data_IF_174589680231
#
_entry.id   IF_174589680231
#
_cell.length_a   1.000
_cell.length_b   1.000
_cell.length_c   1.000
_cell.angle_alpha   90.00
_cell.angle_beta   90.00
_cell.angle_gamma   90.00
#
_symmetry.space_group_name_H-M   'P 1'
#
loop_
_entity.id
_entity.type
_entity.pdbx_description
1 polymer ?
#
# COMPACT_ATOMS: atom_id res chain seq x y z
N UNK A 1 18.27 20.06 21.27
CA UNK A 1 20.03 19.83 20.40
C UNK A 1 20.21 18.84 20.78
N UNK A 2 19.70 18.28 22.86
CA UNK A 2 20.02 16.79 22.63
C UNK A 2 19.36 16.02 22.29
N UNK A 3 18.24 16.14 21.79
CA UNK A 3 17.60 15.06 21.12
C UNK A 3 17.95 14.31 19.51
N UNK A 4 18.87 15.31 19.14
CA UNK A 4 19.48 15.31 17.71
C UNK A 4 20.76 14.51 17.97
N UNK A 5 21.34 14.69 18.99
CA UNK A 5 22.57 14.31 19.08
C UNK A 5 22.35 13.07 19.99
N UNK A 6 20.84 12.42 20.57
CA UNK A 6 21.20 11.11 21.23
C UNK A 6 20.77 10.34 19.66
N UNK A 7 20.10 10.84 18.71
CA UNK A 7 19.53 10.15 17.92
C UNK A 7 20.53 9.82 16.63
N UNK A 8 21.56 10.89 16.49
CA UNK A 8 22.70 10.24 15.87
C UNK A 8 23.44 9.37 16.65
N UNK A 9 23.88 9.69 18.07
CA UNK A 9 24.60 8.41 18.68
C UNK A 9 23.88 6.90 18.59
N UNK A 10 22.58 7.05 18.72
CA UNK A 10 21.99 5.74 18.51
C UNK A 10 21.94 5.01 17.17
N UNK A 11 21.95 5.56 16.22
CA UNK A 11 22.54 5.63 15.09
C UNK A 11 23.43 5.02 14.43
N UNK A 12 24.85 5.79 14.99
CA UNK A 12 26.07 5.33 15.19
C UNK A 12 26.23 3.71 15.39
N UNK A 13 25.60 3.78 16.84
CA UNK A 13 25.55 2.63 18.12
C UNK A 13 24.87 1.41 17.57
N UNK A 14 24.32 1.66 16.37
CA UNK A 14 23.46 0.12 15.63
C UNK A 14 23.99 -0.18 14.43
N UNK A 15 25.48 -0.10 14.02
CA UNK A 15 26.32 -0.45 13.08
C UNK A 15 25.93 -0.29 11.63
N UNK A 16 26.72 -1.21 10.76
CA UNK A 16 26.17 -0.97 9.59
C UNK A 16 24.68 -0.92 8.71
N UNK A 17 23.99 -2.16 9.78
CA UNK A 17 22.57 -2.56 9.44
C UNK A 17 21.77 -1.14 9.19
N UNK A 18 22.06 0.09 10.49
CA UNK A 18 21.41 0.85 10.42
C UNK A 18 21.14 1.97 9.07
N UNK A 19 21.91 1.89 8.28
CA UNK A 19 21.92 2.52 7.04
C UNK A 19 20.86 1.87 5.71
N UNK A 20 21.18 0.66 5.68
CA UNK A 20 19.59 0.15 4.54
C UNK A 20 18.66 0.30 5.80
N UNK A 21 18.54 0.31 6.91
CA UNK A 21 16.93 0.63 7.49
C UNK A 21 17.08 2.02 7.36
N UNK A 22 17.78 2.69 7.47
CA UNK A 22 17.34 4.42 7.08
C UNK A 22 16.69 4.20 5.70
N UNK A 23 17.24 3.99 4.58
CA UNK A 23 16.77 4.18 3.28
C UNK A 23 15.31 3.48 3.33
N UNK A 24 15.19 2.29 3.67
CA UNK A 24 13.79 1.75 4.06
C UNK A 24 12.60 2.56 4.70
N UNK A 25 13.26 3.22 5.78
CA UNK A 25 11.98 4.25 6.61
C UNK A 25 12.07 5.49 5.75
N UNK A 26 13.08 5.66 4.74
CA UNK A 26 12.55 6.85 3.63
C UNK A 26 11.77 6.36 2.78
N UNK A 27 11.96 5.35 1.93
CA UNK A 27 11.01 5.02 1.29
C UNK A 27 9.41 4.76 1.89
N UNK A 28 9.23 4.05 2.69
CA UNK A 28 7.91 4.14 3.10
C UNK A 28 7.08 5.33 3.44
N UNK A 29 7.80 6.51 3.97
CA UNK A 29 7.20 7.60 4.32
C UNK A 29 7.08 8.29 2.84
N UNK A 30 8.45 8.20 1.56
CA UNK A 30 7.85 8.29 0.44
C UNK A 30 6.89 8.14 -0.20
N UNK A 31 7.12 6.86 -0.16
CA UNK A 31 5.56 5.72 -1.07
C UNK A 31 4.15 6.30 -0.13
N UNK A 32 4.24 6.57 1.86
CA UNK A 32 3.25 6.84 1.98
C UNK A 32 2.39 8.70 1.50
N UNK A 33 3.44 9.15 1.65
CA UNK A 33 2.76 10.53 0.98
C UNK A 33 2.54 10.51 -0.28
N UNK A 34 3.07 9.78 -1.29
CA UNK A 34 2.70 9.63 -2.72
C UNK A 34 0.92 8.91 -2.72
N UNK A 35 1.16 7.85 -2.48
CA UNK A 35 -0.32 7.26 -2.13
C UNK A 35 -0.94 8.08 -1.35
N UNK A 36 -0.70 8.52 -0.31
CA UNK A 36 -2.07 9.47 0.04
C UNK A 36 -2.34 10.87 -0.71
N UNK A 37 -1.79 11.58 -1.87
CA UNK A 37 -1.77 12.17 -2.91
C UNK A 37 -3.29 11.47 -3.86
N UNK A 38 -2.31 10.31 -4.22
CA UNK A 38 -3.38 9.51 -5.09
C UNK A 38 -4.49 9.06 -5.08
N UNK A 39 -4.53 8.71 -3.42
CA UNK A 39 -6.04 7.94 -3.53
C UNK A 39 -6.91 9.32 -3.03
N UNK A 40 -6.44 10.53 -2.56
CA UNK A 40 -7.02 11.73 -2.43
C UNK A 40 -7.81 12.09 -3.47
N UNK A 41 -7.01 12.24 -4.37
CA UNK A 41 -7.21 12.82 -5.87
C UNK A 41 -8.39 11.67 -6.81
N UNK A 42 -8.19 10.59 -6.60
CA UNK A 42 -9.25 9.74 -7.08
C UNK A 42 -9.92 8.71 -6.45
N UNK A 43 -10.09 8.68 -5.10
CA UNK A 43 -11.02 7.66 -4.61
C UNK A 43 -12.17 8.30 -3.99
N UNK A 44 -12.17 9.99 -3.91
CA UNK A 44 -13.58 10.85 -4.09
C UNK A 44 -13.90 10.63 -4.91
N UNK A 45 -13.74 10.97 -6.23
CA UNK A 45 -14.69 11.02 -7.34
C UNK A 45 -15.47 9.84 -7.58
N UNK A 46 -14.32 8.46 -7.84
CA UNK A 46 -14.93 7.32 -7.68
C UNK A 46 -16.36 6.93 -6.76
N UNK A 47 -16.04 7.36 -5.91
CA UNK A 47 -17.58 7.35 -4.80
C UNK A 47 -18.35 7.75 -5.55
N UNK A 48 -18.57 9.34 -5.95
CA UNK A 48 -19.19 9.99 -6.04
C UNK A 48 -20.14 9.21 -7.66
N UNK A 49 -19.39 9.08 -8.36
CA UNK A 49 -19.92 8.70 -9.37
C UNK A 49 -20.43 7.15 -9.48
N UNK A 50 -19.68 6.53 -8.43
CA UNK A 50 -20.23 5.04 -8.33
C UNK A 50 -21.70 4.73 -7.33
N UNK A 51 -22.02 5.99 -6.72
CA UNK A 51 -22.86 5.93 -6.47
C UNK A 51 -24.26 6.70 -6.95
N UNK A 52 -23.68 7.49 -7.88
CA UNK A 52 -25.20 8.39 -8.67
C UNK A 52 -25.23 7.00 -9.58
N UNK A 53 -24.59 6.21 -10.28
CA UNK A 53 -24.59 5.09 -11.73
C UNK A 53 -24.93 4.07 -10.38
N UNK A 54 -25.05 3.62 -9.86
CA UNK A 54 -25.97 2.86 -8.74
C UNK A 54 -27.53 3.33 -8.68
N UNK A 55 -27.38 4.71 -8.54
CA UNK A 55 -29.19 4.53 -8.37
C UNK A 55 -29.62 5.29 -9.44
N UNK A 56 -29.15 5.34 -10.50
CA UNK A 56 -29.52 5.61 -11.76
C UNK A 56 -29.69 4.77 -12.63
N UNK A 57 -28.92 3.02 -12.33
CA UNK A 57 -29.10 1.74 -13.07
C UNK A 57 -29.77 1.49 -12.45
N UNK A 58 -30.74 1.97 -11.24
CA UNK A 58 -31.94 0.99 -10.12
C UNK A 58 -33.12 1.51 -11.04
N UNK A 59 -33.33 2.72 -11.10
CA UNK A 59 -33.89 3.68 -12.29
C UNK A 59 -34.13 2.92 -13.97
N UNK A 60 -33.27 2.45 -14.15
CA UNK A 60 -32.73 2.30 -15.86
C UNK A 60 -32.90 3.42 -16.54
N UNK A 61 -31.99 4.60 -16.08
CA UNK A 61 -31.62 5.44 -16.65
C UNK A 61 -30.81 5.56 -17.36
N UNK A 62 -30.55 5.01 -18.15
CA UNK A 62 -29.31 5.17 -19.56
C UNK A 62 -29.03 6.27 -19.79
N UNK A 63 -29.50 7.20 -20.28
CA UNK A 63 -28.95 8.48 -20.66
C UNK A 63 -28.29 9.11 -19.71
N UNK A 64 -28.90 9.53 -18.57
CA UNK A 64 -28.24 10.10 -17.78
C UNK A 64 -26.96 9.04 -17.08
N UNK A 65 -26.83 7.86 -16.83
CA UNK A 65 -25.33 7.36 -16.78
C UNK A 65 -24.46 8.19 -18.06
N UNK A 66 -24.64 7.64 -18.81
CA UNK A 66 -23.95 8.05 -20.04
C UNK A 66 -23.57 9.46 -19.91
N UNK A 67 -24.26 10.45 -19.84
CA UNK A 67 -23.90 11.91 -18.78
C UNK A 67 -23.18 11.82 -18.30
N UNK A 68 -23.40 11.15 -16.74
CA UNK A 68 -22.56 11.10 -15.95
C UNK A 68 -21.21 10.58 -15.94
N UNK A 69 -21.21 9.48 -16.52
CA UNK A 69 -19.84 9.15 -17.13
C UNK A 69 -18.44 10.23 -17.97
N UNK A 70 -19.63 11.08 -18.80
CA UNK A 70 -18.87 11.87 -19.35
C UNK A 70 -18.35 13.21 -18.80
N UNK A 71 -19.32 13.63 -17.97
CA UNK A 71 -19.22 14.99 -17.35
C UNK A 71 -18.19 14.59 -16.11
N UNK A 72 -18.31 13.52 -15.56
CA UNK A 72 -17.36 12.88 -13.98
C UNK A 72 -15.81 11.79 -14.45
N UNK A 73 -14.96 12.17 -15.38
CA UNK A 73 -13.76 11.35 -15.53
C UNK A 73 -13.08 10.71 -14.33
N UNK A 74 -13.59 9.38 -14.44
CA UNK A 74 -13.03 8.47 -12.57
C UNK A 74 -12.25 7.24 -13.31
N UNK A 75 -12.17 6.79 -12.73
CA UNK A 75 -12.09 5.05 -12.80
C UNK A 75 -13.41 4.20 -12.67
N UNK A 76 -14.59 4.36 -11.78
CA UNK A 76 -15.46 4.17 -11.82
C UNK A 76 -16.27 4.42 -13.33
N UNK A 77 -16.38 5.91 -13.81
CA UNK A 77 -16.58 6.13 -15.17
C UNK A 77 -16.37 4.75 -16.52
N UNK A 78 -14.70 4.93 -16.59
CA UNK A 78 -13.81 3.83 -17.02
C UNK A 78 -14.65 2.78 -17.46
N UNK A 79 -14.82 1.96 -16.19
CA UNK A 79 -14.93 0.48 -15.57
C UNK A 79 -16.85 1.11 -16.46
N UNK A 80 -17.41 1.62 -16.04
CA UNK A 80 -18.52 1.87 -16.41
C UNK A 80 -18.16 1.78 -17.75
N UNK A 81 -18.17 2.59 -18.78
CA UNK A 81 -18.29 3.01 -20.34
C UNK A 81 -17.33 1.48 -20.77
N UNK A 82 -16.61 0.86 -20.13
CA UNK A 82 -16.64 -0.25 -20.40
C UNK A 82 -17.13 -1.44 -21.03
N UNK A 83 -17.78 -1.69 -19.80
CA UNK A 83 -19.12 -2.67 -19.64
C UNK A 83 -20.18 -2.06 -20.53
N UNK A 84 -20.96 -0.72 -20.35
CA UNK A 84 -21.49 -0.52 -21.26
C UNK A 84 -21.40 -0.71 -22.82
N UNK A 85 -20.57 -0.41 -23.23
CA UNK A 85 -20.07 -0.69 -24.98
C UNK A 85 -20.06 -2.02 -25.39
N UNK A 86 -19.77 -3.11 -24.12
CA UNK A 86 -19.55 -4.36 -24.58
C UNK A 86 -21.25 -5.30 -24.15
N UNK A 87 -21.58 -4.78 -24.04
CA UNK A 87 -23.46 -4.53 -23.59
C UNK A 87 -24.15 -5.74 -24.63
N UNK A 88 -23.65 -6.71 -25.44
CA UNK A 88 -23.77 -8.08 -26.11
C UNK A 88 -24.85 -8.93 -25.64
N UNK A 89 -24.02 -9.32 -24.55
CA UNK A 89 -24.71 -10.09 -23.69
C UNK A 89 -24.10 -9.93 -22.19
N UNK A 90 -24.75 -10.56 -20.86
CA UNK A 90 -24.11 -10.50 -19.42
C UNK A 90 -22.99 -10.87 -19.73
N UNK A 91 -22.05 -12.08 -20.28
CA UNK A 91 -21.17 -12.37 -19.75
C UNK A 91 -19.94 -11.11 -20.52
N UNK A 92 -20.67 -10.66 -21.73
CA UNK A 92 -19.26 -9.89 -22.75
C UNK A 92 -19.77 -8.69 -21.50
N UNK A 93 -20.36 -8.39 -21.26
CA UNK A 93 -20.40 -7.05 -20.06
C UNK A 93 -19.58 -6.76 -19.32
N UNK A 94 -19.60 -8.39 -18.28
CA UNK A 94 -19.18 -8.70 -17.18
C UNK A 94 -17.34 -9.00 -17.63
N UNK A 95 -17.30 -9.46 -18.28
CA UNK A 95 -15.66 -9.75 -19.03
C UNK A 95 -14.98 -8.16 -19.08
N UNK A 96 -15.77 -7.08 -19.93
CA UNK A 96 -15.34 -6.25 -20.08
C UNK A 96 -15.28 -5.19 -18.72
N UNK A 97 -16.11 -5.28 -17.93
CA UNK A 97 -15.88 -4.79 -16.15
C UNK A 97 -14.87 -5.31 -15.64
N UNK A 98 -14.10 -6.93 -15.89
CA UNK A 98 -13.01 -7.17 -14.93
C UNK A 98 -12.00 -6.85 -15.45
N UNK A 99 -11.93 -6.93 -17.09
CA UNK A 99 -10.62 -6.60 -17.89
C UNK A 99 -10.30 -4.93 -17.68
N UNK A 100 -11.44 -3.89 -17.46
CA UNK A 100 -10.75 -2.92 -17.07
C UNK A 100 -10.72 -2.65 -15.64
N UNK A 101 -11.42 -3.23 -15.06
CA UNK A 101 -11.11 -3.18 -13.38
C UNK A 101 -9.05 -3.66 -13.36
N UNK A 102 -8.82 -4.56 -13.81
CA UNK A 102 -7.38 -5.18 -13.98
C UNK A 102 -6.54 -4.41 -14.36
N UNK A 103 -6.83 -3.57 -15.13
CA UNK A 103 -6.13 -2.06 -15.78
C UNK A 103 -5.64 -1.32 -14.76
N UNK A 104 -7.29 -0.85 -13.91
CA UNK A 104 -7.14 0.02 -13.31
C UNK A 104 -6.70 0.17 -11.86
N UNK A 105 -6.88 -1.17 -11.49
CA UNK A 105 -6.34 -1.60 -10.21
C UNK A 105 -4.92 -1.54 -9.96
N UNK A 106 -4.28 -1.90 -11.11
CA UNK A 106 -2.66 -1.93 -11.49
C UNK A 106 -1.72 -0.37 -10.60
N UNK A 107 -2.68 0.63 -10.96
CA UNK A 107 -2.79 2.27 -10.63
C UNK A 107 -3.04 2.77 -9.06
N UNK A 108 -3.72 1.43 -8.22
CA UNK A 108 -3.70 1.84 -7.20
C UNK A 108 -2.81 0.46 -6.18
N UNK A 109 -2.48 -0.14 -6.96
CA UNK A 109 -1.55 -1.30 -6.02
C UNK A 109 -0.28 -0.76 -6.34
N UNK A 110 -0.05 0.11 -7.06
CA UNK A 110 1.05 0.58 -7.28
C UNK A 110 2.09 0.51 -6.07
N UNK A 111 3.51 0.24 -6.10
CA UNK A 111 4.46 0.22 -4.61
C UNK A 111 3.59 -0.80 -3.76
N UNK A 112 3.09 -0.91 -2.82
CA UNK A 112 2.37 -1.74 -2.29
C UNK A 112 3.05 -3.09 -2.17
N UNK A 113 4.03 -3.48 -2.87
CA UNK A 113 4.81 -4.34 -2.65
C UNK A 113 5.77 -3.89 -1.63
N UNK A 114 6.47 -2.97 -2.33
CA UNK A 114 7.51 -2.22 -1.54
C UNK A 114 7.01 -1.89 -0.22
N UNK A 115 5.77 -2.04 -0.13
CA UNK A 115 5.44 -1.83 1.70
C UNK A 115 5.95 -3.20 2.33
N UNK A 116 4.97 -3.97 1.42
CA UNK A 116 4.60 -5.56 1.88
C UNK A 116 6.16 -5.93 2.32
N UNK A 117 7.15 -6.06 1.39
CA UNK A 117 8.03 -6.41 0.97
C UNK A 117 8.99 -6.01 2.50
N UNK A 118 8.93 -4.12 2.74
CA UNK A 118 9.98 -4.05 3.60
C UNK A 118 9.34 -4.14 5.28
N UNK A 119 7.79 -4.52 5.11
CA UNK A 119 7.78 -5.41 6.46
C UNK A 119 8.12 -5.92 6.80
N UNK A 120 8.91 -7.13 5.65
CA UNK A 120 9.42 -8.62 5.98
C UNK A 120 10.59 -8.43 5.86
N UNK A 121 11.55 -7.42 5.50
CA UNK A 121 13.03 -7.47 5.40
C UNK A 121 13.40 -6.19 6.17
N UNK A 122 12.43 -5.39 7.06
CA UNK A 122 13.09 -4.56 8.02
C UNK A 122 13.73 -5.59 9.49
N UNK A 123 12.88 -6.73 9.74
CA UNK A 123 13.03 -7.06 11.06
C UNK A 123 14.11 -8.06 10.76
N UNK A 124 14.33 -8.90 9.26
CA UNK A 124 15.62 -9.49 9.03
C UNK A 124 16.73 -8.72 8.88
N UNK A 125 16.57 -7.38 8.70
CA UNK A 125 18.04 -6.77 8.63
C UNK A 125 18.06 -6.27 10.64
N UNK A 126 16.92 -6.17 11.24
CA UNK A 126 17.44 -5.91 12.66
C UNK A 126 18.32 -7.14 13.38
N UNK A 127 17.72 -8.77 12.99
CA UNK A 127 18.35 -9.22 13.49
C UNK A 127 19.48 -10.15 12.82
N UNK A 128 19.68 -9.54 10.96
CA UNK A 128 21.27 -9.44 10.83
C UNK A 128 22.17 -8.52 11.30
N UNK A 129 21.69 -7.31 11.98
CA UNK A 129 22.27 -6.29 13.43
C UNK A 129 22.90 -7.32 14.34
N UNK A 130 22.02 -7.97 15.06
CA UNK A 130 22.16 -8.32 16.13
C UNK A 130 23.52 -9.48 16.22
N UNK A 131 23.22 -10.24 15.16
CA UNK A 131 24.49 -11.45 15.11
C UNK A 131 25.81 -10.94 14.61
N UNK A 132 25.33 -9.71 13.36
CA UNK A 132 27.14 -9.17 13.29
C UNK A 132 27.36 -8.57 14.66
N UNK A 133 26.89 -7.79 15.59
CA UNK A 133 27.23 -7.22 16.34
C UNK A 133 27.84 -8.48 17.36
N UNK A 134 27.03 -9.20 18.03
CA UNK A 134 27.52 -10.52 18.72
C UNK A 134 28.80 -10.95 18.09
N UNK A 135 29.00 -11.50 16.74
CA UNK A 135 30.64 -11.46 16.30
C UNK A 135 31.83 -11.01 16.32
N UNK A 136 31.03 -9.38 16.42
CA UNK A 136 32.58 -8.48 16.81
C UNK A 136 32.46 -7.88 18.09
N UNK A 137 31.47 -8.45 18.88
CA UNK A 137 31.94 -8.22 20.34
C UNK A 137 32.96 -9.58 20.80
N UNK A 138 32.40 -10.64 20.23
CA UNK A 138 33.08 -12.32 20.66
C UNK A 138 34.33 -12.02 20.06
N UNK A 139 34.74 -11.73 19.07
CA UNK A 139 35.93 -11.70 18.33
C UNK A 139 36.60 -10.65 19.28
N UNK A 140 36.31 -9.51 19.70
CA UNK A 140 37.06 -8.59 20.62
C UNK A 140 37.47 -9.19 21.88
N UNK A 141 36.59 -9.82 22.51
CA UNK A 141 37.06 -10.61 23.76
C UNK A 141 38.34 -11.76 23.60
N UNK A 142 38.36 -12.48 22.32
CA UNK A 142 39.72 -13.26 22.01
C UNK A 142 40.67 -12.53 21.64
N UNK A 143 40.72 -11.22 21.60
CA UNK A 143 41.86 -10.56 22.01
C UNK A 143 42.17 -9.58 23.15
N UNK A 144 41.72 -10.26 24.18
CA UNK A 144 41.92 -9.73 25.71
C UNK A 144 41.07 -8.33 26.03
N UNK A 145 40.36 -8.11 25.56
CA UNK A 145 39.26 -7.17 25.96
C UNK A 145 38.78 -7.58 26.94
N UNK A 146 37.63 -6.70 28.07
CA UNK A 146 37.47 -6.77 29.43
C UNK A 146 36.12 -6.97 29.17
N UNK A 147 35.04 -7.78 30.21
CA UNK A 147 33.54 -7.73 29.91
C UNK A 147 32.87 -6.89 29.66
N UNK A 148 33.49 -5.49 29.47
CA UNK A 148 32.98 -3.92 29.30
C UNK A 148 32.41 -3.75 27.66
N UNK A 149 33.44 -4.77 26.94
CA UNK A 149 33.69 -4.77 25.61
C UNK A 149 32.28 -5.03 25.40
N UNK A 150 32.13 -6.31 25.66
CA UNK A 150 30.87 -7.25 25.24
C UNK A 150 29.76 -6.66 25.60
N UNK A 151 29.30 -6.32 26.44
CA UNK A 151 28.10 -5.33 26.93
C UNK A 151 27.89 -4.14 26.50
N UNK A 152 28.87 -3.50 25.86
CA UNK A 152 28.91 -2.34 24.38
C UNK A 152 28.55 -3.05 23.22
N UNK A 153 28.68 -4.00 22.38
CA UNK A 153 28.32 -4.25 21.55
C UNK A 153 27.46 -5.48 21.82
N UNK A 154 26.61 -6.10 22.87
CA UNK A 154 25.25 -6.41 22.78
C UNK A 154 24.47 -5.45 22.45
N UNK A 155 24.19 -4.15 23.12
CA UNK A 155 23.90 -2.92 23.24
C UNK A 155 23.58 -2.30 22.24
N UNK A 156 24.79 -2.44 21.20
CA UNK A 156 24.80 -1.47 20.14
C UNK A 156 23.92 -2.70 18.60
N UNK A 157 23.92 -4.18 19.13
CA UNK A 157 23.43 -5.31 18.39
C UNK A 157 21.67 -5.16 18.44
N UNK A 158 21.27 -4.44 19.66
CA UNK A 158 19.60 -4.73 20.07
C UNK A 158 18.96 -3.56 19.73
N UNK A 159 19.52 -2.10 19.65
CA UNK A 159 19.37 -0.76 18.73
C UNK A 159 19.08 -1.54 17.15
N UNK A 160 19.91 -2.03 16.66
CA UNK A 160 19.42 -2.57 15.11
C UNK A 160 18.38 -3.18 15.14
N UNK A 161 17.76 -3.96 16.07
CA UNK A 161 16.71 -4.67 15.96
C UNK A 161 15.63 -4.00 16.42
N UNK A 162 15.25 -3.12 17.66
CA UNK A 162 14.67 -2.34 18.03
C UNK A 162 14.21 -1.48 16.58
N UNK A 163 15.21 -0.93 15.84
CA UNK A 163 15.54 0.09 14.95
C UNK A 163 14.46 -0.54 13.33
N UNK A 164 14.97 -2.08 13.26
CA UNK A 164 14.00 -2.57 12.12
C UNK A 164 12.90 -2.86 12.41
N UNK A 165 12.32 -3.21 13.86
CA UNK A 165 11.39 -3.36 14.23
C UNK A 165 10.09 -2.51 14.35
N UNK A 166 10.45 -0.61 14.84
CA UNK A 166 10.47 0.45 14.22
C UNK A 166 9.89 0.40 12.57
N UNK A 167 10.89 0.36 11.38
CA UNK A 167 10.43 0.65 10.53
C UNK A 167 9.12 -0.20 10.15
N UNK A 168 9.42 -1.81 10.32
CA UNK A 168 8.83 -2.93 9.83
C UNK A 168 7.01 -2.29 10.25
N UNK A 169 7.22 -2.06 11.70
CA UNK A 169 5.63 -1.44 12.30
C UNK A 169 5.41 -0.39 11.52
N UNK A 170 6.22 1.05 11.19
CA UNK A 170 5.31 1.81 10.08
C UNK A 170 5.40 1.47 9.21
N UNK A 171 5.64 0.18 8.19
CA UNK A 171 5.52 -0.03 6.71
C UNK A 171 4.34 -0.99 6.99
N UNK A 172 3.70 -1.49 8.16
CA UNK A 172 2.70 -2.19 8.02
C UNK A 172 1.57 -1.53 8.01
N UNK A 173 1.83 -0.57 9.14
CA UNK A 173 0.51 0.47 9.53
C UNK A 173 -0.14 1.17 7.97
N UNK A 174 0.65 1.50 7.29
CA UNK A 174 0.88 2.28 6.34
C UNK A 174 0.23 1.43 4.57
N UNK A 175 0.52 0.15 4.89
CA UNK A 175 0.68 -0.99 4.05
C UNK A 175 -1.13 -0.81 3.95
N UNK A 176 -1.52 -1.56 5.46
CA UNK A 176 -2.76 -1.65 5.58
C UNK A 176 -3.61 -0.91 5.61
N UNK A 177 -3.38 0.47 5.93
CA UNK A 177 -4.63 1.62 6.02
C UNK A 177 -4.72 1.43 4.28
N UNK A 178 -4.09 1.45 3.39
CA UNK A 178 -4.13 1.56 1.70
C UNK A 178 -5.00 0.46 1.02
N UNK A 179 -4.01 -0.83 1.84
CA UNK A 179 -4.24 -2.03 1.52
C UNK A 179 -6.73 -1.84 1.88
N UNK A 180 -6.68 -1.33 3.02
CA UNK A 180 -8.28 -1.97 3.27
C UNK A 180 -8.81 -0.16 2.25
N UNK A 181 -8.29 1.00 2.21
CA UNK A 181 -8.76 1.98 1.26
C UNK A 181 -9.07 1.50 -0.16
N UNK A 182 -8.00 0.36 -1.04
CA UNK A 182 -8.48 0.25 -2.54
C UNK A 182 -9.12 -0.89 -2.33
N UNK A 183 -9.45 -1.49 -1.39
CA UNK A 183 -10.23 -2.54 -1.27
C UNK A 183 -12.16 -2.24 -0.99
N UNK A 184 -11.92 -1.51 -0.36
CA UNK A 184 -13.25 -0.19 -0.18
C UNK A 184 -13.83 0.30 -1.71
N UNK A 185 -12.68 0.58 -2.19
CA UNK A 185 -12.90 1.31 -3.67
C UNK A 185 -13.02 0.12 -4.70
N UNK A 186 -12.69 -1.23 -4.64
CA UNK A 186 -12.89 -2.42 -5.32
C UNK A 186 -14.57 -2.30 -5.01
N UNK A 187 -14.56 -2.89 -3.86
CA UNK A 187 -15.97 -3.38 -3.87
C UNK A 187 -16.89 -2.71 -3.99
N UNK A 188 -16.91 -1.35 -4.15
CA UNK A 188 -17.57 -0.22 -4.80
C UNK A 188 -18.21 -0.66 -5.73
N UNK A 189 -17.27 -0.09 -6.89
CA UNK A 189 -16.98 -0.52 -8.55
C UNK A 189 -17.73 -2.07 -8.37
N UNK A 190 -17.27 -2.71 -7.81
CA UNK A 190 -17.73 -4.12 -8.25
C UNK A 190 -19.46 -4.11 -7.56
N UNK A 191 -19.79 -3.46 -6.95
CA UNK A 191 -21.64 -3.29 -6.05
C UNK A 191 -22.29 -2.47 -7.59
N UNK A 192 -21.49 -1.62 -8.36
CA UNK A 192 -21.59 -0.74 -9.47
C UNK A 192 -21.80 -2.15 -10.90
N UNK A 193 -21.33 -1.95 -11.10
CA UNK A 193 -20.77 -3.30 -11.82
C UNK A 193 -22.26 -4.51 -12.07
N UNK A 194 -22.43 -4.91 -10.55
CA UNK A 194 -23.39 -5.77 -10.29
C UNK A 194 -24.96 -5.47 -10.47
N UNK A 195 -24.75 -4.14 -10.21
CA UNK A 195 -26.48 -2.91 -10.12
C UNK A 195 -26.91 -2.47 -11.72
N UNK A 196 -25.58 -2.47 -12.63
CA UNK A 196 -25.64 -2.14 -13.90
C UNK A 196 -25.87 -3.38 -14.87
N UNK A 197 -25.59 -4.66 -14.60
CA UNK A 197 -25.78 -5.92 -15.12
C UNK A 197 -27.16 -6.47 -14.79
N UNK A 198 -27.54 -5.96 -13.63
CA UNK A 198 -29.09 -6.56 -12.85
C UNK A 198 -29.88 -5.71 -13.69
N UNK A 199 -29.80 -4.69 -14.10
CA UNK A 199 -31.04 -3.82 -14.35
C UNK A 199 -30.98 -3.50 -15.81
N UNK A 200 -29.83 -4.69 -16.33
CA UNK A 200 -30.03 -4.55 -18.19
C UNK A 200 -30.54 -6.17 -18.54
N UNK A 201 -30.38 -6.66 -17.21
CA UNK A 201 -30.51 -7.92 -17.78
C UNK A 201 -31.69 -8.47 -18.29
N UNK A 202 -33.09 -7.64 -18.22
CA UNK A 202 -34.30 -7.56 -18.39
C UNK A 202 -34.63 -7.19 -20.20
N UNK A 203 -33.34 -6.87 -20.71
CA UNK A 203 -33.03 -6.31 -22.04
C UNK A 203 -32.67 -7.28 -22.93
N UNK A 204 -32.59 -8.56 -22.32
CA UNK A 204 -31.03 -9.45 -23.34
C UNK A 204 -32.46 -10.90 -23.24
N UNK A 205 -33.64 -10.46 -22.71
CA UNK A 205 -34.55 -11.89 -22.49
C UNK A 205 -35.45 -11.67 -24.00
#
# INVERSE_FOLDING_TARGET
>A
MENLNYVIHLFHSGGYVMYPLLLLSFMVIAIAVERAFYYHKYAGKTFVVTHAINELAKLQNWTEIDKVIKENPSIASRIAESGLNNASSEEAMKTAFADQMGVDAVGFRKYMDYLSATVTISPLLGLLGTVTGMIGSFSILDSGAGASAITGGVGEALIATASGLCVAIMAFIVYTFFSHRLDSIINQIEGMCVSIVSAKREGWK
#
